data_IF_096749303470
#
_entry.id   IF_096749303470
#
_cell.length_a   1.000
_cell.length_b   1.000
_cell.length_c   1.000
_cell.angle_alpha   90.00
_cell.angle_beta   90.00
_cell.angle_gamma   90.00
#
_symmetry.space_group_name_H-M   'P 1'
#
loop_
_entity.id
_entity.type
_entity.pdbx_description
1 polymer ?
#
# COMPACT_ATOMS: atom_id res chain seq x y z
N UNK A 1 57.35 -8.70 76.48
CA UNK A 1 56.86 -8.16 74.83
C UNK A 1 56.24 -6.85 75.55
N UNK A 2 56.21 -5.73 74.78
CA UNK A 2 55.55 -5.22 75.33
C UNK A 2 53.97 -4.62 74.21
N UNK A 3 52.94 -5.31 74.65
CA UNK A 3 51.89 -5.15 74.36
C UNK A 3 51.16 -3.88 73.33
N UNK A 4 51.45 -2.74 73.95
CA UNK A 4 51.38 -1.51 73.49
C UNK A 4 51.78 -1.29 72.22
N UNK A 5 53.36 -2.18 71.82
CA UNK A 5 54.01 -1.80 70.46
C UNK A 5 53.70 -2.85 69.30
N UNK A 6 53.00 -3.75 70.16
CA UNK A 6 52.25 -5.27 69.43
C UNK A 6 50.50 -4.58 68.20
N UNK A 7 50.28 -4.30 69.45
CA UNK A 7 48.85 -3.19 69.35
C UNK A 7 49.15 -1.98 68.15
N UNK A 8 50.38 -1.30 67.87
CA UNK A 8 50.20 -0.12 67.33
C UNK A 8 51.04 -1.04 65.87
N UNK A 9 51.74 -2.23 65.76
CA UNK A 9 51.53 -2.55 64.46
C UNK A 9 50.59 -3.16 63.82
N UNK A 10 50.10 -3.93 64.75
CA UNK A 10 48.34 -4.53 64.02
C UNK A 10 47.81 -3.36 63.51
N UNK A 11 47.10 -2.49 64.36
CA UNK A 11 46.79 -0.94 64.14
C UNK A 11 47.30 -0.08 62.90
N UNK A 12 48.59 -0.21 62.95
CA UNK A 12 49.03 0.37 61.46
C UNK A 12 49.14 -0.86 60.60
N UNK A 13 49.40 -1.80 60.16
CA UNK A 13 49.06 -2.87 59.15
C UNK A 13 47.67 -3.11 59.10
N UNK A 14 46.82 -2.87 59.66
CA UNK A 14 45.48 -2.92 59.16
C UNK A 14 45.00 -1.72 58.65
N UNK A 15 45.76 -0.33 59.42
CA UNK A 15 44.79 0.85 58.68
C UNK A 15 45.54 1.19 57.07
N UNK A 16 47.06 0.84 57.30
CA UNK A 16 47.11 0.95 55.72
C UNK A 16 46.50 0.03 55.04
N UNK A 17 46.12 -1.16 55.15
CA UNK A 17 45.59 -2.24 54.29
C UNK A 17 44.16 -1.50 53.69
N UNK A 18 43.40 -0.85 55.38
CA UNK A 18 41.95 -0.52 54.91
C UNK A 18 41.99 0.77 54.31
N UNK A 19 43.14 1.74 54.30
CA UNK A 19 43.23 2.65 53.55
C UNK A 19 43.43 2.19 52.37
N UNK A 20 44.21 1.42 52.03
CA UNK A 20 44.38 0.88 50.11
C UNK A 20 43.12 -0.15 49.89
N UNK A 21 42.38 -0.95 50.73
CA UNK A 21 41.29 -0.92 50.17
C UNK A 21 40.11 -0.29 49.98
N UNK A 22 39.81 1.03 50.82
CA UNK A 22 38.99 1.77 50.35
C UNK A 22 39.30 2.43 49.11
N UNK A 23 40.45 2.74 48.66
CA UNK A 23 41.24 3.48 48.04
C UNK A 23 40.73 2.89 46.14
N UNK A 24 40.96 1.17 46.78
CA UNK A 24 40.58 0.69 45.54
C UNK A 24 39.33 0.43 45.21
N UNK A 25 38.49 -0.12 46.26
CA UNK A 25 36.68 0.26 46.31
C UNK A 25 36.39 1.18 45.45
N UNK A 26 36.44 2.62 45.64
CA UNK A 26 35.98 3.64 45.66
C UNK A 26 36.44 3.66 44.24
N UNK A 27 37.86 3.70 43.74
CA UNK A 27 38.09 3.17 42.15
C UNK A 27 37.61 2.80 41.28
N UNK A 28 37.17 1.00 41.49
CA UNK A 28 37.05 -0.04 40.99
C UNK A 28 34.57 0.54 41.07
N UNK A 29 34.93 1.57 41.99
CA UNK A 29 33.27 2.10 41.51
C UNK A 29 32.90 2.78 40.92
N UNK A 30 33.77 3.72 40.51
CA UNK A 30 34.02 4.97 39.84
C UNK A 30 34.23 4.42 38.33
N UNK A 31 35.32 3.59 37.89
CA UNK A 31 35.00 2.81 36.95
C UNK A 31 33.83 2.27 36.56
N UNK A 32 33.35 1.18 37.51
CA UNK A 32 32.17 0.57 36.82
C UNK A 32 30.99 1.67 36.31
N UNK A 33 30.93 2.58 37.30
CA UNK A 33 30.34 3.86 36.79
C UNK A 33 30.32 4.49 35.30
N UNK A 34 31.48 4.63 35.18
CA UNK A 34 32.15 5.05 33.83
C UNK A 34 31.42 3.94 32.62
N UNK A 35 32.07 2.55 33.24
CA UNK A 35 31.76 1.61 32.49
C UNK A 35 30.40 1.42 31.68
N UNK A 36 29.28 1.50 32.78
CA UNK A 36 28.08 1.36 32.76
C UNK A 36 27.67 2.15 31.89
N UNK A 37 27.76 3.58 32.26
CA UNK A 37 27.36 5.17 31.37
C UNK A 37 27.86 5.20 29.87
N UNK A 38 28.97 4.46 29.52
CA UNK A 38 29.62 4.31 28.27
C UNK A 38 28.73 3.37 27.56
N UNK A 39 28.79 2.08 28.14
CA UNK A 39 27.62 1.27 27.66
C UNK A 39 26.35 1.35 27.38
N UNK A 40 25.96 1.94 28.32
CA UNK A 40 24.27 2.89 28.27
C UNK A 40 24.36 3.83 27.28
N UNK A 41 25.33 5.09 27.34
CA UNK A 41 24.98 5.43 26.06
C UNK A 41 25.36 5.11 24.44
N UNK A 42 25.86 3.89 24.10
CA UNK A 42 26.48 3.32 23.50
C UNK A 42 25.35 2.49 22.58
N UNK A 43 24.45 1.48 23.55
CA UNK A 43 23.56 1.01 23.49
C UNK A 43 21.74 2.05 23.08
N UNK A 44 22.19 3.54 23.72
CA UNK A 44 20.69 4.06 23.28
C UNK A 44 21.47 4.82 22.31
N UNK A 45 22.56 4.78 21.84
CA UNK A 45 22.54 5.66 20.72
C UNK A 45 22.47 4.49 19.33
N UNK A 46 22.72 3.32 19.15
CA UNK A 46 22.51 2.01 18.52
C UNK A 46 21.15 2.42 18.86
N UNK A 47 20.13 2.24 19.52
CA UNK A 47 18.42 2.18 19.47
C UNK A 47 17.95 3.29 18.90
N UNK A 48 18.15 4.35 18.93
CA UNK A 48 17.96 5.63 18.64
C UNK A 48 18.09 5.74 17.21
N UNK A 49 19.10 5.43 16.99
CA UNK A 49 19.69 5.00 15.08
C UNK A 49 18.49 3.91 14.72
N UNK A 50 18.75 2.78 14.82
CA UNK A 50 17.74 1.63 14.70
C UNK A 50 16.32 1.95 14.71
N UNK A 51 15.37 2.91 15.41
CA UNK A 51 14.61 3.17 15.62
C UNK A 51 14.49 4.48 14.38
N UNK A 52 15.11 5.09 14.22
CA UNK A 52 15.46 6.43 13.59
C UNK A 52 15.38 5.92 11.89
N UNK A 53 16.05 4.37 11.86
CA UNK A 53 15.73 3.97 10.39
C UNK A 53 14.62 3.13 9.92
N UNK A 54 13.92 2.61 11.04
CA UNK A 54 12.77 1.68 10.86
C UNK A 54 11.62 3.23 10.71
N UNK A 55 12.08 3.91 11.39
CA UNK A 55 10.59 5.18 10.75
C UNK A 55 10.82 5.15 9.78
N UNK A 56 12.16 5.87 9.18
CA UNK A 56 12.19 6.42 7.69
C UNK A 56 11.86 4.92 6.71
N UNK A 57 12.39 3.63 7.07
CA UNK A 57 11.75 2.51 6.08
C UNK A 57 10.25 2.90 6.26
N UNK A 58 9.27 2.73 7.46
CA UNK A 58 7.60 2.48 7.83
C UNK A 58 7.41 3.67 6.69
N UNK A 59 8.21 5.33 6.68
CA UNK A 59 7.29 6.29 5.94
C UNK A 59 7.38 6.12 4.63
N UNK A 60 8.69 5.66 3.98
CA UNK A 60 8.94 5.12 2.50
C UNK A 60 7.69 4.08 2.08
N UNK A 61 7.86 3.02 3.53
CA UNK A 61 6.73 1.82 2.96
C UNK A 61 5.24 2.52 2.78
N UNK A 62 4.97 3.59 3.39
CA UNK A 62 3.60 3.85 3.35
C UNK A 62 3.64 5.14 2.63
N UNK A 63 4.19 5.95 1.88
CA UNK A 63 4.28 6.68 1.14
C UNK A 63 4.23 6.12 -0.67
N UNK A 64 5.20 4.81 -0.53
CA UNK A 64 5.22 4.40 -1.87
C UNK A 64 3.73 3.48 -1.94
N UNK A 65 3.11 3.04 -0.98
CA UNK A 65 2.19 2.06 -1.06
C UNK A 65 0.56 3.08 -1.34
N UNK A 66 0.88 4.33 -0.65
CA UNK A 66 0.23 5.46 -0.87
C UNK A 66 -0.42 5.87 -1.99
N UNK A 67 0.63 6.37 -3.11
CA UNK A 67 1.06 6.30 -4.05
C UNK A 67 0.32 5.53 -5.03
N UNK A 68 0.95 4.23 -5.13
CA UNK A 68 0.46 2.93 -5.40
C UNK A 68 -1.28 2.97 -5.18
N UNK A 69 -1.71 2.60 -4.19
CA UNK A 69 -3.31 3.04 -4.39
C UNK A 69 -3.77 4.50 -4.80
N UNK A 70 -3.35 5.32 -4.75
CA UNK A 70 -3.62 6.60 -5.59
C UNK A 70 -3.58 6.13 -7.41
N UNK A 71 -2.74 6.13 -7.63
CA UNK A 71 -2.40 5.82 -9.19
C UNK A 71 -3.43 4.33 -10.21
N UNK A 72 -4.22 3.90 -9.00
CA UNK A 72 -5.04 2.33 -9.13
C UNK A 72 -6.43 2.81 -8.99
N UNK A 73 -6.58 3.82 -8.03
CA UNK A 73 -7.88 5.00 -8.11
C UNK A 73 -8.22 5.55 -9.56
N UNK A 74 -6.56 6.12 -9.79
CA UNK A 74 -7.08 7.11 -10.56
C UNK A 74 -6.83 6.32 -12.11
N UNK A 75 -6.57 5.36 -12.61
CA UNK A 75 -6.51 4.79 -13.61
C UNK A 75 -7.88 3.45 -14.12
N UNK A 76 -8.76 3.50 -12.52
CA UNK A 76 -9.46 2.97 -13.10
C UNK A 76 -10.79 4.35 -13.06
N UNK A 77 -10.63 5.30 -12.79
CA UNK A 77 -11.54 6.56 -12.82
C UNK A 77 -11.06 6.65 -14.56
N UNK A 78 -9.80 6.65 -14.94
CA UNK A 78 -10.12 7.04 -16.64
C UNK A 78 -10.53 5.92 -17.14
N UNK A 79 -10.69 4.84 -16.65
CA UNK A 79 -11.48 3.35 -17.72
C UNK A 79 -12.28 3.62 -17.39
N UNK A 80 -12.85 4.06 -16.70
CA UNK A 80 -14.25 4.02 -16.14
C UNK A 80 -14.85 5.69 -17.12
N UNK A 81 -14.64 6.69 -17.36
CA UNK A 81 -15.07 7.09 -18.45
C UNK A 81 -14.93 7.00 -19.44
N UNK A 82 -13.57 6.21 -19.97
CA UNK A 82 -13.61 5.57 -21.65
C UNK A 82 -15.33 4.83 -21.68
N UNK A 83 -14.81 3.82 -20.72
CA UNK A 83 -16.29 2.56 -20.49
C UNK A 83 -17.72 3.48 -20.97
N UNK A 84 -17.56 4.62 -20.14
CA UNK A 84 -18.97 5.59 -19.91
C UNK A 84 -19.36 6.03 -21.42
N UNK A 85 -18.22 6.45 -22.48
CA UNK A 85 -18.24 6.74 -23.80
C UNK A 85 -18.76 5.81 -24.71
N UNK A 86 -18.37 4.77 -24.55
CA UNK A 86 -18.51 3.42 -24.73
C UNK A 86 -19.70 3.36 -25.05
N UNK A 87 -20.19 3.19 -23.76
CA UNK A 87 -21.24 2.43 -23.49
C UNK A 87 -22.69 3.37 -24.06
N UNK A 88 -22.44 4.86 -23.65
CA UNK A 88 -23.07 6.13 -24.85
C UNK A 88 -23.31 6.02 -25.78
N UNK A 89 -22.07 5.51 -26.47
CA UNK A 89 -22.43 5.76 -28.41
C UNK A 89 -23.25 4.30 -28.64
N UNK A 90 -23.09 3.32 -27.66
CA UNK A 90 -23.41 2.20 -28.31
C UNK A 90 -25.39 2.51 -28.20
N UNK A 91 -25.93 2.86 -26.45
CA UNK A 91 -26.96 3.24 -26.50
C UNK A 91 -27.68 4.48 -27.41
N UNK A 92 -27.24 5.48 -27.78
CA UNK A 92 -27.47 6.01 -28.92
C UNK A 92 -27.58 5.64 -30.51
N UNK A 93 -26.81 4.31 -30.64
CA UNK A 93 -26.68 3.76 -31.81
C UNK A 93 -28.04 3.09 -31.69
N UNK A 94 -28.84 2.40 -30.60
CA UNK A 94 -29.67 1.01 -30.93
C UNK A 94 -31.16 2.23 -30.47
N UNK A 95 -30.83 3.08 -29.95
CA UNK A 95 -32.09 4.01 -29.61
C UNK A 95 -32.13 4.80 -31.04
N UNK A 96 -31.28 4.27 -32.42
CA UNK A 96 -31.24 5.44 -33.61
C UNK A 96 -31.49 6.78 -33.94
N UNK A 97 -30.75 6.91 -32.49
CA UNK A 97 -30.15 8.58 -32.38
C UNK A 97 -28.63 8.94 -32.99
N UNK A 98 -28.59 7.84 -33.90
CA UNK A 98 -27.05 8.39 -34.87
C UNK A 98 -27.45 8.33 -36.15
N UNK A 99 -26.68 9.44 -36.75
CA UNK A 99 -27.24 9.61 -38.45
C UNK A 99 -26.65 8.17 -39.41
N UNK A 100 -26.80 8.02 -40.12
CA UNK A 100 -26.56 6.87 -41.53
C UNK A 100 -24.94 7.12 -41.51
N UNK A 101 -24.27 8.20 -41.97
CA UNK A 101 -23.04 8.22 -42.57
C UNK A 101 -22.17 8.20 -41.21
N UNK A 102 -22.12 8.29 -39.60
CA UNK A 102 -21.66 8.17 -38.23
C UNK A 102 -21.23 7.08 -38.12
N UNK A 103 -21.68 5.85 -38.27
CA UNK A 103 -21.66 4.04 -37.90
C UNK A 103 -20.08 4.09 -38.12
N UNK A 104 -19.78 4.16 -39.66
CA UNK A 104 -18.04 3.51 -39.49
C UNK A 104 -17.21 4.28 -38.56
N UNK A 105 -17.61 5.43 -38.49
CA UNK A 105 -16.51 6.35 -37.32
C UNK A 105 -16.69 6.37 -36.14
N UNK A 106 -17.85 5.53 -35.56
CA UNK A 106 -18.30 5.03 -34.33
C UNK A 106 -17.32 3.57 -33.77
N UNK A 107 -17.30 2.77 -35.07
CA UNK A 107 -16.61 1.36 -35.01
C UNK A 107 -15.38 1.51 -34.62
N UNK A 108 -14.62 2.33 -34.99
CA UNK A 108 -13.08 3.03 -35.36
C UNK A 108 -12.72 3.57 -34.02
N UNK A 109 -13.92 4.38 -33.61
CA UNK A 109 -13.72 5.17 -31.96
C UNK A 109 -14.07 4.12 -30.99
N UNK A 110 -14.75 3.01 -31.34
CA UNK A 110 -14.78 2.19 -30.68
C UNK A 110 -13.56 1.18 -30.46
N UNK A 111 -13.38 0.70 -31.21
CA UNK A 111 -11.91 -0.02 -31.14
C UNK A 111 -10.62 0.72 -30.26
N UNK A 112 -10.42 2.05 -30.88
CA UNK A 112 -9.63 2.51 -30.15
C UNK A 112 -9.56 2.95 -29.01
N UNK A 113 -10.90 3.10 -28.23
CA UNK A 113 -11.33 2.91 -26.85
C UNK A 113 -11.24 1.34 -26.06
N UNK A 114 -11.09 1.28 -26.73
CA UNK A 114 -11.38 -0.59 -26.30
C UNK A 114 -10.18 -0.91 -25.92
N UNK A 115 -8.78 -0.37 -27.17
CA UNK A 115 -7.55 -0.89 -26.98
C UNK A 115 -6.77 0.37 -25.68
N UNK A 116 -7.38 1.40 -25.52
CA UNK A 116 -7.36 2.50 -24.53
C UNK A 116 -7.55 1.81 -23.12
N UNK A 117 -8.76 1.70 -22.72
CA UNK A 117 -9.35 0.62 -21.60
C UNK A 117 -8.32 -0.76 -21.22
N UNK A 118 -7.73 -1.11 -22.45
CA UNK A 118 -7.34 -2.79 -21.88
C UNK A 118 -5.45 -2.44 -21.51
N UNK A 119 -5.44 -1.21 -22.41
CA UNK A 119 -3.98 -0.39 -21.89
C UNK A 119 -3.98 0.16 -20.46
N UNK A 120 -4.83 1.21 -19.90
CA UNK A 120 -5.09 1.34 -18.71
C UNK A 120 -4.72 0.29 -17.68
N UNK A 121 -5.86 -0.90 -18.03
CA UNK A 121 -6.04 -2.14 -17.04
C UNK A 121 -4.66 -2.76 -16.91
N UNK A 122 -4.06 -3.18 -17.84
CA UNK A 122 -2.43 -4.33 -17.99
C UNK A 122 -2.16 -3.23 -17.06
N UNK A 123 -1.55 -2.78 -17.25
CA UNK A 123 -0.53 -1.74 -16.07
C UNK A 123 -0.42 -2.16 -14.55
N UNK A 124 -2.01 -2.39 -14.02
CA UNK A 124 -1.90 -2.20 -12.59
C UNK A 124 -3.68 -3.19 -11.95
N UNK A 125 -4.53 -3.67 -12.71
CA UNK A 125 -5.23 -4.21 -12.67
C UNK A 125 -5.00 -5.78 -12.46
N UNK A 126 -5.69 -7.01 -11.66
CA UNK A 126 -5.80 -7.72 -11.62
C UNK A 126 -6.53 -8.61 -12.80
N UNK A 127 -6.48 -9.76 -12.79
CA UNK A 127 -7.08 -10.37 -13.53
C UNK A 127 -8.35 -10.71 -13.49
N UNK A 128 -8.86 -10.97 -12.61
CA UNK A 128 -10.38 -10.53 -12.46
C UNK A 128 -11.12 -9.28 -12.98
N UNK A 129 -10.69 -8.11 -12.93
CA UNK A 129 -10.98 -7.37 -13.25
C UNK A 129 -10.50 -6.86 -14.93
N UNK A 130 -9.62 -7.68 -15.68
CA UNK A 130 -9.19 -7.95 -16.96
C UNK A 130 -10.69 -8.83 -17.82
N UNK A 131 -10.54 -9.90 -16.86
CA UNK A 131 -11.75 -11.10 -17.68
C UNK A 131 -13.07 -10.26 -17.25
N UNK A 132 -13.64 -9.38 -16.34
CA UNK A 132 -14.68 -8.60 -15.86
C UNK A 132 -14.62 -7.62 -17.35
N UNK A 133 -13.81 -6.77 -17.64
CA UNK A 133 -13.55 -6.10 -18.61
C UNK A 133 -13.87 -6.74 -19.95
N UNK A 134 -13.01 -7.83 -20.25
CA UNK A 134 -13.19 -8.94 -21.50
C UNK A 134 -14.69 -9.52 -21.53
N UNK A 135 -15.31 -9.50 -20.53
CA UNK A 135 -16.48 -10.09 -20.73
C UNK A 135 -17.46 -8.90 -21.45
N UNK A 136 -17.72 -7.91 -20.92
CA UNK A 136 -17.96 -6.51 -21.15
C UNK A 136 -18.10 -6.06 -22.80
N UNK A 137 -16.41 -6.25 -23.26
CA UNK A 137 -16.33 -5.61 -24.39
C UNK A 137 -16.38 -6.32 -25.19
N UNK A 138 -16.33 -7.82 -25.20
CA UNK A 138 -17.25 -8.92 -26.26
C UNK A 138 -18.47 -8.59 -26.27
N UNK A 139 -19.35 -8.54 -25.37
CA UNK A 139 -20.88 -8.54 -25.28
C UNK A 139 -20.74 -7.33 -26.48
N UNK A 140 -20.51 -6.29 -26.40
CA UNK A 140 -20.65 -5.18 -27.00
C UNK A 140 -19.80 -5.30 -28.54
N UNK A 141 -19.17 -6.01 -28.27
CA UNK A 141 -18.45 -6.77 -30.25
C UNK A 141 -19.82 -7.58 -30.81
N UNK A 142 -19.94 -8.24 -30.26
CA UNK A 142 -21.24 -9.10 -30.79
C UNK A 142 -22.14 -8.12 -31.10
N UNK A 143 -22.73 -7.82 -30.20
CA UNK A 143 -23.89 -6.33 -31.00
C UNK A 143 -23.71 -6.21 -32.10
N UNK A 144 -22.25 -5.16 -31.86
CA UNK A 144 -21.47 -4.39 -33.05
C UNK A 144 -21.59 -5.19 -34.59
N UNK A 145 -21.66 -7.14 -34.19
CA UNK A 145 -21.43 -7.57 -35.14
C UNK A 145 -22.55 -8.42 -36.19
N UNK A 146 -23.99 -7.84 -35.46
CA UNK A 146 -24.94 -8.17 -35.41
C UNK A 146 -25.51 -9.87 -34.83
N UNK A 147 -24.69 -10.02 -34.00
CA UNK A 147 -24.60 -11.62 -33.38
C UNK A 147 -25.62 -11.75 -31.96
N UNK A 148 -25.24 -10.95 -31.28
CA UNK A 148 -26.59 -10.76 -30.12
C UNK A 148 -27.14 -9.36 -30.30
N UNK A 149 -28.63 -9.36 -30.31
CA UNK A 149 -29.15 -8.21 -29.70
C UNK A 149 -28.50 -6.91 -28.43
N UNK A 150 -28.81 -6.03 -28.65
CA UNK A 150 -28.69 -4.74 -27.84
C UNK A 150 -29.54 -5.26 -26.31
N UNK A 151 -29.76 -5.47 -25.34
CA UNK A 151 -30.48 -5.58 -24.01
C UNK A 151 -29.75 -4.42 -23.11
N UNK A 152 -30.25 -3.57 -22.59
CA UNK A 152 -29.55 -2.63 -21.76
C UNK A 152 -29.29 -3.34 -20.29
N UNK A 153 -30.65 -4.19 -19.81
CA UNK A 153 -30.11 -4.65 -18.61
C UNK A 153 -28.64 -5.61 -18.57
N UNK A 154 -28.53 -6.52 -19.58
CA UNK A 154 -27.49 -7.49 -20.01
C UNK A 154 -26.13 -6.27 -19.94
N UNK A 155 -26.27 -5.79 -20.62
CA UNK A 155 -25.17 -4.16 -21.07
C UNK A 155 -24.49 -3.77 -19.47
N UNK A 156 -25.88 -3.27 -18.46
CA UNK A 156 -25.98 -2.94 -17.12
C UNK A 156 -24.92 -3.94 -16.14
N UNK A 157 -25.61 -5.54 -16.16
CA UNK A 157 -25.06 -6.11 -15.30
C UNK A 157 -23.32 -6.31 -15.68
N UNK A 158 -22.99 -6.72 -16.78
CA UNK A 158 -22.00 -6.65 -17.05
C UNK A 158 -20.91 -5.49 -16.97
N UNK A 159 -21.79 -4.10 -17.13
CA UNK A 159 -20.72 -3.09 -16.44
C UNK A 159 -20.78 -3.00 -15.11
N UNK A 160 -21.60 -3.27 -14.33
CA UNK A 160 -21.55 -3.20 -12.65
C UNK A 160 -20.92 -4.47 -12.53
N UNK A 161 -20.58 -5.44 -13.14
CA UNK A 161 -19.42 -6.65 -12.50
C UNK A 161 -18.07 -6.38 -12.54
N UNK A 162 -17.86 -5.31 -13.82
CA UNK A 162 -17.03 -5.01 -13.84
C UNK A 162 -16.40 -4.12 -12.58
N UNK A 163 -17.56 -2.66 -12.57
CA UNK A 163 -17.13 -1.92 -11.54
C UNK A 163 -17.18 -2.79 -10.10
N UNK A 164 -17.58 -3.53 -9.85
CA UNK A 164 -17.34 -4.25 -8.55
C UNK A 164 -16.19 -5.02 -8.52
N UNK A 165 -15.85 -5.61 -9.53
CA UNK A 165 -14.70 -5.92 -9.99
C UNK A 165 -13.02 -5.17 -9.56
N UNK A 166 -13.46 -3.80 -10.04
CA UNK A 166 -12.52 -2.88 -9.75
C UNK A 166 -12.79 -2.54 -8.27
N UNK A 167 -14.01 -2.40 -7.40
CA UNK A 167 -14.10 -1.66 -6.34
C UNK A 167 -13.60 -3.29 -4.98
N UNK A 168 -13.64 -4.48 -5.33
CA UNK A 168 -12.95 -5.37 -4.68
C UNK A 168 -11.65 -5.16 -4.68
N UNK A 169 -10.88 -4.86 -6.07
CA UNK A 169 -9.34 -4.22 -6.03
C UNK A 169 -8.63 -3.21 -5.25
N UNK A 170 -9.65 -2.40 -5.08
CA UNK A 170 -9.64 -1.55 -4.11
C UNK A 170 -9.27 -1.15 -2.76
N UNK A 171 -10.51 -2.54 -2.80
CA UNK A 171 -10.34 -2.61 -1.17
C UNK A 171 -11.07 -1.65 -0.68
N UNK A 172 -11.71 -0.94 -0.75
CA UNK A 172 -11.96 0.34 0.16
C UNK A 172 -13.70 -0.83 0.99
N UNK A 173 -14.65 -0.80 -0.06
CA UNK A 173 -15.75 -2.09 0.46
C UNK A 173 -15.97 -2.62 -0.93
N UNK A 174 -15.55 -4.40 -0.07
CA UNK A 174 -15.75 -5.48 -0.59
C UNK A 174 -17.11 -5.96 -1.28
N UNK A 175 -18.31 -5.08 -0.57
CA UNK A 175 -19.73 -5.32 -0.60
C UNK A 175 -19.81 -4.88 -2.47
N UNK A 176 -20.63 -5.70 -3.23
CA UNK A 176 -21.13 -6.21 -4.74
C UNK A 176 -22.25 -5.18 -4.38
N UNK A 177 -22.03 -3.92 -5.16
CA UNK A 177 -23.26 -3.07 -5.61
C UNK A 177 -24.12 -3.35 -6.93
N UNK A 178 -25.67 -3.52 -6.97
CA UNK A 178 -26.46 -3.78 -7.13
C UNK A 178 -27.35 -3.46 -8.43
N UNK A 179 -27.67 -3.33 -9.09
CA UNK A 179 -29.16 -2.14 -9.54
C UNK A 179 -30.92 -2.37 -8.89
N UNK A 180 -30.90 -1.13 -8.11
CA UNK A 180 -32.34 -1.91 -7.77
C UNK A 180 -33.10 -0.66 -8.13
N UNK A 181 -32.89 -0.20 -9.36
CA UNK A 181 -34.02 0.75 -10.43
C UNK A 181 -35.08 -0.42 -11.12
N UNK A 182 -36.01 -0.16 -11.48
CA UNK A 182 -36.92 -0.45 -12.03
C UNK A 182 -36.87 -0.40 -13.80
N UNK A 183 -35.68 -0.30 -14.50
CA UNK A 183 -36.06 0.03 -15.80
C UNK A 183 -34.57 -1.17 -16.44
#
# INVERSE_FOLDING_TARGET
>A
MDWETVFKFITASTASIGIGGAAIFALSSWLGKVWANRILADQTHELASALEKTKRELDLIKETTLRFQNDKILTYRATIDVVSRILSSFDSHEMGRLQPHEAGSRFDEFNEQRMRVYGYLAMLAPQSVMDAQDKLMDHLLKISNGTEKYVWSDVRELALNMLNEARKDIGIDKRSIVYNGDL
#
